data_IF_689282834828
#
_entry.id   IF_689282834828
#
_cell.length_a   1.000
_cell.length_b   1.000
_cell.length_c   1.000
_cell.angle_alpha   90.00
_cell.angle_beta   90.00
_cell.angle_gamma   90.00
#
_symmetry.space_group_name_H-M   'P 1'
#
loop_
_entity.id
_entity.type
_entity.pdbx_description
1 polymer ?
#
# COMPACT_ATOMS: atom_id res chain seq x y z
N UNK A 1 -39.60 38.56 13.55
CA UNK A 1 -39.03 38.45 13.25
C UNK A 1 -38.59 37.65 13.38
N UNK A 2 -38.47 37.01 13.43
CA UNK A 2 -37.91 36.66 13.18
C UNK A 2 -36.50 36.07 12.83
N UNK A 3 -35.79 35.66 12.40
CA UNK A 3 -34.96 35.19 12.19
C UNK A 3 -34.39 34.70 12.28
N UNK A 4 -33.57 34.57 12.40
CA UNK A 4 -32.72 33.79 12.24
C UNK A 4 -32.22 33.42 11.86
N UNK A 5 -31.67 32.89 12.00
CA UNK A 5 -30.66 32.34 11.80
C UNK A 5 -29.83 31.57 11.75
N UNK A 6 -28.92 30.87 11.21
CA UNK A 6 -28.49 30.63 11.20
C UNK A 6 -27.44 30.21 11.37
N UNK A 7 -26.78 29.63 11.42
CA UNK A 7 -25.92 29.32 10.92
C UNK A 7 -25.29 28.48 10.89
N UNK A 8 -24.90 28.01 10.60
CA UNK A 8 -24.32 27.44 10.46
C UNK A 8 -23.36 27.04 10.76
N UNK A 9 -23.02 26.50 10.53
CA UNK A 9 -21.84 26.30 10.89
C UNK A 9 -21.10 25.25 10.16
N UNK A 10 -20.65 25.19 10.13
CA UNK A 10 -19.82 24.96 9.64
C UNK A 10 -19.06 23.80 9.47
N UNK A 11 -18.76 23.90 10.13
CA UNK A 11 -18.15 22.71 10.27
C UNK A 11 -16.79 22.11 9.59
N UNK A 12 -16.51 22.04 9.31
CA UNK A 12 -15.79 21.36 9.31
C UNK A 12 -15.27 21.04 9.25
N UNK A 13 -15.00 20.35 8.73
CA UNK A 13 -14.17 19.72 8.89
C UNK A 13 -13.24 19.02 8.66
N UNK A 14 -12.63 19.52 9.24
CA UNK A 14 -11.50 19.40 9.15
C UNK A 14 -11.23 18.38 8.68
N UNK A 15 -10.58 18.11 8.94
CA UNK A 15 -10.22 16.84 8.92
C UNK A 15 -8.53 16.92 8.98
N UNK A 16 -8.67 16.14 8.18
CA UNK A 16 -7.81 15.81 7.80
C UNK A 16 -6.69 15.84 8.71
N UNK A 17 -6.16 15.81 9.16
CA UNK A 17 -5.15 15.73 9.74
C UNK A 17 -4.93 14.16 9.57
N UNK A 18 -5.39 13.69 9.39
CA UNK A 18 -4.99 12.50 9.14
C UNK A 18 -3.85 11.97 8.50
N UNK A 19 -3.04 11.24 8.79
CA UNK A 19 -1.82 10.76 8.22
C UNK A 19 -2.13 10.09 6.71
N UNK A 20 -1.92 10.33 5.93
CA UNK A 20 -2.21 9.39 4.95
C UNK A 20 -1.65 7.92 4.52
N UNK A 21 -1.84 7.01 4.45
CA UNK A 21 -1.36 5.89 4.41
C UNK A 21 -0.08 6.02 3.14
N UNK A 22 0.95 5.75 3.58
CA UNK A 22 2.19 5.65 2.01
C UNK A 22 1.15 4.51 0.94
N UNK A 23 1.66 5.16 -0.61
CA UNK A 23 1.50 4.12 -1.26
C UNK A 23 1.44 3.03 -1.70
N UNK A 24 0.18 2.33 -2.14
CA UNK A 24 0.54 0.84 -2.15
C UNK A 24 -0.88 -0.02 -1.39
N UNK A 25 -1.21 -1.25 -2.05
CA UNK A 25 -2.11 -1.48 -1.30
C UNK A 25 -2.39 -2.08 -0.04
N UNK A 26 -3.04 -2.24 0.72
CA UNK A 26 -2.53 -2.57 2.32
C UNK A 26 -3.40 -3.97 2.29
N UNK A 27 -2.05 -5.15 2.51
CA UNK A 27 -1.93 -6.34 2.63
C UNK A 27 -1.47 -7.22 3.45
N UNK A 28 -2.46 -7.86 5.13
CA UNK A 28 -1.68 -8.40 5.81
C UNK A 28 -0.12 -9.11 5.60
N UNK A 29 0.14 -8.55 6.64
CA UNK A 29 2.09 -9.91 6.08
C UNK A 29 1.74 -10.49 6.07
N UNK A 30 0.95 -11.37 6.56
CA UNK A 30 1.17 -13.52 6.20
C UNK A 30 0.37 -13.27 5.29
N UNK A 31 -0.22 -12.70 4.92
CA UNK A 31 -0.80 -13.37 3.68
C UNK A 31 0.19 -13.00 2.30
N UNK A 32 0.61 -12.11 2.26
CA UNK A 32 1.75 -11.53 1.65
C UNK A 32 2.75 -12.67 1.37
N UNK A 33 3.21 -12.80 2.79
CA UNK A 33 4.46 -14.29 2.85
C UNK A 33 3.60 -15.19 2.10
N UNK A 34 2.42 -15.79 2.66
CA UNK A 34 1.66 -17.04 2.04
C UNK A 34 1.65 -17.25 0.33
N UNK A 35 1.17 -16.23 -0.12
CA UNK A 35 1.03 -15.62 -1.42
C UNK A 35 2.07 -15.41 -2.41
N UNK A 36 3.18 -15.15 -1.87
CA UNK A 36 4.14 -14.46 -2.30
C UNK A 36 5.18 -15.46 -2.77
N UNK A 37 5.83 -16.69 -3.53
CA UNK A 37 6.85 -17.28 -3.36
C UNK A 37 7.59 -16.54 -4.93
N UNK A 38 8.75 -16.09 -4.22
CA UNK A 38 10.10 -15.80 -5.66
C UNK A 38 10.16 -17.35 -6.40
N UNK A 39 10.15 -16.89 -7.74
CA UNK A 39 10.39 -17.61 -8.80
C UNK A 39 8.88 -18.64 -8.87
N UNK A 40 8.26 -18.37 -8.50
CA UNK A 40 7.06 -19.14 -8.49
C UNK A 40 5.57 -17.98 -9.12
N UNK A 41 5.40 -16.99 -8.15
CA UNK A 41 4.43 -16.52 -8.44
C UNK A 41 4.28 -15.52 -9.57
N UNK A 42 3.16 -15.55 -9.98
CA UNK A 42 3.51 -14.81 -11.16
C UNK A 42 2.86 -13.42 -11.07
N UNK A 43 2.76 -12.12 -11.88
CA UNK A 43 1.98 -10.97 -12.06
C UNK A 43 1.05 -11.17 -11.96
N UNK A 44 -0.06 -11.84 -13.21
CA UNK A 44 -0.92 -12.22 -12.86
C UNK A 44 -2.10 -12.48 -11.38
N UNK A 45 -0.85 -13.85 -10.55
CA UNK A 45 -1.60 -14.18 -9.96
C UNK A 45 -1.60 -12.90 -8.32
N UNK A 46 -0.70 -12.10 -8.52
CA UNK A 46 -0.62 -10.95 -7.68
C UNK A 46 -1.70 -9.98 -7.89
N UNK A 47 -1.92 -9.73 -8.92
CA UNK A 47 -3.07 -8.78 -9.12
C UNK A 47 -4.88 -10.07 -8.76
N UNK A 48 -4.58 -11.10 -9.23
CA UNK A 48 -5.99 -11.59 -8.69
C UNK A 48 -6.01 -11.13 -7.34
N UNK A 49 -4.81 -11.83 -6.24
CA UNK A 49 -5.24 -12.46 -4.95
C UNK A 49 -5.34 -10.77 -4.50
N UNK A 50 -4.27 -9.58 -4.87
CA UNK A 50 -4.32 -8.29 -3.90
C UNK A 50 -5.31 -7.42 -4.58
N UNK A 51 -5.08 -7.21 -6.23
CA UNK A 51 -5.45 -6.37 -7.20
C UNK A 51 -4.59 -5.35 -7.19
N UNK A 52 -4.81 -4.21 -7.52
CA UNK A 52 -3.62 -3.06 -8.20
C UNK A 52 -3.43 -2.44 -6.72
N UNK A 53 -1.63 -1.93 -7.29
CA UNK A 53 -0.63 -1.64 -6.29
C UNK A 53 0.11 -0.62 -7.00
N UNK A 54 0.92 -0.05 -6.29
CA UNK A 54 1.98 0.89 -6.77
C UNK A 54 2.64 0.38 -7.33
N UNK A 55 3.48 0.51 -8.29
CA UNK A 55 4.32 -0.26 -9.54
C UNK A 55 5.46 0.64 -9.88
N UNK A 56 6.73 0.22 -9.86
CA UNK A 56 7.68 1.19 -10.93
C UNK A 56 7.82 0.21 -11.96
N UNK A 57 8.54 0.45 -13.44
CA UNK A 57 8.64 -0.29 -14.10
C UNK A 57 10.04 0.27 -14.30
N UNK A 58 10.86 -0.48 -14.86
CA UNK A 58 12.22 0.02 -14.99
C UNK A 58 12.87 -0.36 -16.53
N UNK A 59 13.87 0.30 -17.04
CA UNK A 59 14.32 -0.17 -18.36
C UNK A 59 14.63 -1.55 -19.14
N UNK A 60 14.65 -2.12 -17.91
CA UNK A 60 15.22 -3.69 -17.89
C UNK A 60 14.41 -4.44 -18.22
N UNK A 61 12.86 -3.99 -17.59
CA UNK A 61 11.71 -4.85 -17.79
C UNK A 61 11.34 -5.21 -16.35
N UNK A 62 12.11 -5.15 -15.55
CA UNK A 62 11.67 -5.33 -14.56
C UNK A 62 10.40 -4.60 -13.92
N UNK A 63 10.34 -5.03 -12.74
CA UNK A 63 8.81 -4.27 -11.98
C UNK A 63 8.57 -4.24 -10.76
N UNK A 64 8.73 -3.56 -10.09
CA UNK A 64 8.66 -3.40 -8.45
C UNK A 64 7.56 -3.14 -8.26
N UNK A 65 6.57 -3.88 -7.42
CA UNK A 65 5.48 -3.59 -6.85
C UNK A 65 5.23 -3.41 -5.44
N UNK A 66 4.92 -2.35 -4.94
CA UNK A 66 4.75 -2.19 -3.17
C UNK A 66 3.34 -2.19 -2.56
N UNK A 67 3.71 -3.19 -1.53
CA UNK A 67 2.35 -3.55 -0.61
C UNK A 67 2.63 -2.71 0.27
N UNK A 68 1.98 -2.32 1.13
CA UNK A 68 2.00 -1.88 2.74
C UNK A 68 0.99 -2.63 3.71
N UNK A 69 2.11 -2.89 4.73
CA UNK A 69 1.23 -4.16 5.78
C UNK A 69 1.24 -3.23 7.29
N UNK A 70 -0.10 -3.53 7.62
CA UNK A 70 -0.16 -2.75 8.81
C UNK A 70 0.59 -3.07 10.16
N UNK A 71 1.11 -2.29 10.82
CA UNK A 71 2.02 -2.92 11.15
C UNK A 71 2.35 -2.27 12.78
N UNK A 72 1.07 -1.92 12.90
CA UNK A 72 0.30 -1.24 14.53
C UNK A 72 0.40 0.13 15.02
N UNK A 73 -0.34 0.81 15.28
CA UNK A 73 0.10 2.42 15.85
C UNK A 73 -0.04 2.75 14.74
N UNK A 74 -0.65 2.76 13.59
CA UNK A 74 -0.59 3.50 12.40
C UNK A 74 0.51 3.78 11.50
N UNK A 75 1.24 2.46 11.62
CA UNK A 75 2.56 2.07 10.92
C UNK A 75 2.12 1.19 9.94
N UNK A 76 3.28 1.12 8.92
CA UNK A 76 3.15 0.01 7.94
C UNK A 76 4.58 -0.42 7.83
N UNK A 77 4.99 -1.78 7.68
CA UNK A 77 5.72 -2.03 6.73
C UNK A 77 5.91 -2.50 5.06
N UNK A 78 6.64 -1.89 5.00
CA UNK A 78 6.70 -2.31 3.48
C UNK A 78 7.42 -3.38 2.58
N UNK A 79 6.34 -3.90 1.69
CA UNK A 79 7.31 -4.78 1.31
C UNK A 79 6.93 -5.13 -0.29
N UNK A 80 7.98 -5.33 -0.84
CA UNK A 80 8.49 -4.67 -2.15
C UNK A 80 8.75 -5.83 -2.79
N UNK A 81 7.99 -6.64 -3.75
CA UNK A 81 8.32 -7.49 -4.68
C UNK A 81 9.01 -7.45 -6.04
N UNK A 82 9.88 -7.54 -6.50
CA UNK A 82 10.49 -7.79 -7.83
C UNK A 82 10.40 -8.46 -8.78
N UNK A 83 9.53 -8.11 -9.99
CA UNK A 83 8.40 -9.25 -10.99
C UNK A 83 9.41 -9.19 -12.26
N UNK A 84 10.04 -9.87 -12.71
CA UNK A 84 11.27 -9.94 -13.78
C UNK A 84 10.39 -9.68 -15.30
N UNK A 85 11.48 -9.43 -15.99
CA UNK A 85 10.28 -9.11 -17.21
C UNK A 85 9.43 -10.42 -17.79
N UNK A 86 9.60 -11.65 -17.43
CA UNK A 86 9.19 -12.89 -17.90
C UNK A 86 7.56 -12.79 -17.28
N UNK A 87 7.69 -12.12 -16.21
CA UNK A 87 6.18 -11.57 -15.13
C UNK A 87 5.85 -12.33 -13.93
N UNK A 88 7.84 -13.27 -13.60
CA UNK A 88 7.76 -13.72 -12.30
C UNK A 88 8.43 -13.53 -11.19
N UNK A 89 7.64 -13.19 -9.69
CA UNK A 89 8.59 -12.91 -8.93
C UNK A 89 9.88 -13.26 -8.71
N UNK A 90 11.05 -12.22 -8.93
CA UNK A 90 12.39 -12.98 -8.88
C UNK A 90 12.81 -12.51 -7.46
N UNK A 91 12.21 -11.69 -6.71
CA UNK A 91 12.60 -11.31 -5.30
C UNK A 91 11.74 -10.65 -4.40
N UNK A 92 11.92 -10.69 -3.14
CA UNK A 92 10.66 -9.89 -2.19
C UNK A 92 12.10 -9.35 -1.28
N UNK A 93 11.65 -8.04 -0.13
CA UNK A 93 12.11 -7.35 0.25
C UNK A 93 11.04 -6.91 1.38
N UNK A 94 11.65 -6.92 2.85
CA UNK A 94 10.33 -5.94 3.53
C UNK A 94 11.46 -5.19 3.91
N UNK A 95 10.44 -4.24 4.53
CA UNK A 95 11.14 -3.21 5.32
C UNK A 95 10.22 -2.14 6.19
N UNK A 96 11.16 -2.39 7.09
CA UNK A 96 10.38 -1.99 8.90
C UNK A 96 9.64 -0.76 8.55
N UNK A 97 9.08 -0.53 9.51
CA UNK A 97 8.26 0.83 9.54
C UNK A 97 9.57 1.86 10.34
N UNK A 98 9.58 2.91 9.93
CA UNK A 98 10.79 3.62 10.54
C UNK A 98 10.83 4.21 11.94
N UNK A 99 11.63 4.23 12.75
CA UNK A 99 11.53 4.36 14.36
C UNK A 99 10.24 5.52 14.34
N UNK A 100 9.26 5.61 15.34
CA UNK A 100 8.92 6.73 15.97
C UNK A 100 9.59 7.61 16.84
N UNK A 101 9.58 9.13 16.78
CA UNK A 101 11.00 9.64 17.43
C UNK A 101 10.18 10.55 18.16
#
# INVERSE_FOLDING_TARGET
>A
MKAPLILCAALLAGCATQNAAPPGAQVAAERLQQTVVAGQTTKAQLLAAFGLTKNLRFDSGFEAWVYQSPAGGGQFAEFVVLIDPAGIVAKTRTRAPAPVR
#
